data_IF_525065232844
#
_entry.id   IF_525065232844
#
_cell.length_a   1.000
_cell.length_b   1.000
_cell.length_c   1.000
_cell.angle_alpha   90.00
_cell.angle_beta   90.00
_cell.angle_gamma   90.00
#
_symmetry.space_group_name_H-M   'P 1'
#
loop_
_entity.id
_entity.type
_entity.pdbx_description
1 polymer ?
#
# COMPACT_ATOMS: atom_id res chain seq x y z
N UNK A 1 -2.79 44.59 46.52
CA UNK A 1 -3.23 44.34 45.09
C UNK A 1 -2.53 43.79 44.09
N UNK A 2 -2.53 42.53 43.93
CA UNK A 2 -1.97 41.68 43.24
C UNK A 2 -1.78 42.18 41.29
N UNK A 3 -0.49 41.38 41.32
CA UNK A 3 -0.50 41.88 39.81
C UNK A 3 -0.81 40.73 38.41
N UNK A 4 -2.14 41.22 38.19
CA UNK A 4 -3.06 40.52 37.31
C UNK A 4 -2.07 40.19 35.65
N UNK A 5 -1.68 41.60 35.09
CA UNK A 5 -1.37 41.95 33.78
C UNK A 5 -0.30 40.81 33.48
N UNK A 6 0.59 40.36 34.65
CA UNK A 6 1.99 39.85 34.22
C UNK A 6 1.87 38.15 33.71
N UNK A 7 0.47 37.76 34.48
CA UNK A 7 0.21 36.28 34.24
C UNK A 7 -0.52 35.60 33.22
N UNK A 8 -1.67 36.40 32.68
CA UNK A 8 -2.25 36.60 31.31
C UNK A 8 -1.19 36.07 30.19
N UNK A 9 -0.19 37.38 30.08
CA UNK A 9 0.92 37.06 28.88
C UNK A 9 1.46 35.93 28.56
N UNK A 10 1.92 35.49 29.87
CA UNK A 10 2.43 34.18 30.19
C UNK A 10 1.59 32.79 29.82
N UNK A 11 0.37 32.94 30.16
CA UNK A 11 -0.12 31.50 29.80
C UNK A 11 -0.25 31.62 28.10
N UNK A 12 -0.95 32.86 27.75
CA UNK A 12 -1.33 33.03 26.31
C UNK A 12 -0.23 32.70 25.08
N UNK A 13 1.06 32.88 25.61
CA UNK A 13 1.93 32.36 25.00
C UNK A 13 2.64 31.00 25.04
N UNK A 14 1.83 30.39 26.22
CA UNK A 14 2.50 28.84 26.08
C UNK A 14 1.61 27.93 25.50
N UNK A 15 -0.16 28.33 25.63
CA UNK A 15 -0.97 27.68 24.98
C UNK A 15 -0.32 27.90 23.38
N UNK A 16 -0.44 29.32 22.65
CA UNK A 16 -0.27 29.32 21.42
C UNK A 16 1.23 28.31 21.07
N UNK A 17 2.10 27.85 21.62
CA UNK A 17 3.68 27.45 21.20
C UNK A 17 3.08 26.05 21.18
N UNK A 18 2.47 25.35 22.08
CA UNK A 18 2.00 24.03 22.33
C UNK A 18 0.89 23.63 21.11
N UNK A 19 0.22 24.89 20.68
CA UNK A 19 -0.91 24.32 19.46
C UNK A 19 -0.25 24.65 18.55
N UNK A 20 0.67 25.20 18.33
CA UNK A 20 1.41 25.22 17.18
C UNK A 20 2.72 23.88 16.60
N UNK A 21 2.74 23.24 17.63
CA UNK A 21 3.39 22.23 17.55
C UNK A 21 2.80 20.71 17.79
N UNK A 22 1.78 20.62 17.77
CA UNK A 22 0.63 19.70 17.52
C UNK A 22 0.01 19.59 16.39
N UNK A 23 -0.14 20.96 15.02
CA UNK A 23 -0.23 20.71 14.10
C UNK A 23 0.47 20.36 12.68
N UNK A 24 1.57 20.44 13.15
CA UNK A 24 2.93 19.55 12.56
C UNK A 24 2.60 17.89 12.31
N UNK A 25 1.66 17.03 12.90
CA UNK A 25 1.65 16.02 12.97
C UNK A 25 0.76 15.29 11.43
N UNK A 26 1.29 15.11 10.39
CA UNK A 26 0.71 14.36 9.66
C UNK A 26 0.43 14.07 7.86
N UNK A 27 1.17 15.31 7.41
CA UNK A 27 1.93 15.17 5.90
C UNK A 27 3.20 14.69 6.36
N UNK A 28 3.18 13.25 5.98
CA UNK A 28 4.34 11.95 5.91
C UNK A 28 4.12 12.13 4.18
N UNK A 29 5.55 13.30 4.06
CA UNK A 29 6.10 13.17 2.71
C UNK A 29 5.92 11.74 1.97
N UNK A 30 6.16 11.39 0.94
CA UNK A 30 7.28 10.19 0.59
C UNK A 30 8.42 10.53 1.05
N UNK A 31 9.18 9.00 1.85
CA UNK A 31 10.87 9.00 1.53
C UNK A 31 11.25 8.96 0.39
N UNK A 32 12.54 9.45 0.17
CA UNK A 32 13.42 9.41 -0.20
C UNK A 32 13.86 7.98 -0.78
N UNK A 33 13.92 7.59 -2.24
CA UNK A 33 14.07 6.48 -2.99
C UNK A 33 15.41 5.27 -2.16
N UNK A 34 16.31 6.31 -1.34
CA UNK A 34 17.41 5.12 -0.76
C UNK A 34 17.20 5.27 0.84
N UNK A 35 16.13 5.80 1.02
CA UNK A 35 15.56 5.61 2.36
C UNK A 35 14.34 4.20 2.25
N UNK A 36 13.59 4.33 1.09
CA UNK A 36 12.74 3.33 0.87
C UNK A 36 13.84 1.95 0.68
N UNK A 37 14.86 2.08 0.03
CA UNK A 37 15.40 1.01 -0.30
C UNK A 37 15.87 0.31 1.30
N UNK A 38 16.42 1.11 1.88
CA UNK A 38 17.06 0.81 3.52
C UNK A 38 15.57 0.31 4.23
N UNK A 39 14.31 1.25 4.17
CA UNK A 39 13.00 0.54 4.71
C UNK A 39 13.23 -1.18 4.57
N UNK A 40 13.22 -1.48 3.07
CA UNK A 40 13.10 -2.57 2.55
C UNK A 40 13.97 -4.08 3.14
N UNK A 41 15.35 -3.15 3.20
CA UNK A 41 16.50 -4.09 3.29
C UNK A 41 16.14 -3.97 4.79
N UNK A 42 15.57 -3.16 5.94
CA UNK A 42 15.11 -4.27 6.80
C UNK A 42 13.95 -4.73 7.27
N UNK A 43 13.81 -5.37 5.99
CA UNK A 43 12.45 -6.01 5.87
C UNK A 43 10.58 -5.09 6.34
N UNK A 44 10.78 -3.26 6.45
CA UNK A 44 10.23 -2.75 7.17
C UNK A 44 9.20 -2.10 5.99
N UNK A 45 8.23 -2.70 5.61
CA UNK A 45 7.31 -2.74 4.54
C UNK A 45 6.46 -1.81 5.14
N UNK A 46 6.68 -0.29 5.02
CA UNK A 46 5.58 0.32 5.72
C UNK A 46 4.60 0.90 4.47
N UNK A 47 3.41 0.64 4.19
CA UNK A 47 2.01 0.88 3.03
C UNK A 47 2.68 2.44 3.30
N UNK A 48 1.99 3.15 1.12
CA UNK A 48 2.15 4.30 1.14
C UNK A 48 3.77 4.67 0.95
N UNK A 49 4.60 4.06 1.41
CA UNK A 49 5.89 5.11 1.86
C UNK A 49 6.87 3.71 0.64
N UNK A 50 6.78 2.62 0.31
CA UNK A 50 8.15 1.61 -0.35
C UNK A 50 6.97 1.86 -2.09
N UNK A 51 8.20 1.91 -3.14
CA UNK A 51 7.23 2.15 -4.48
C UNK A 51 8.21 0.33 -4.92
N UNK A 52 7.43 0.03 -6.26
CA UNK A 52 7.87 -0.93 -6.64
C UNK A 52 9.52 -0.26 -6.86
N UNK A 53 10.06 -0.07 -7.40
CA UNK A 53 11.59 0.38 -7.57
C UNK A 53 12.72 0.36 -6.44
N UNK A 54 12.02 0.66 -4.99
CA UNK A 54 12.69 0.78 -4.30
C UNK A 54 12.39 -1.03 -3.92
N UNK A 55 12.11 -1.56 -4.09
CA UNK A 55 11.54 -3.07 -3.78
C UNK A 55 12.85 -3.97 -4.70
N UNK A 56 13.11 -3.17 -6.02
CA UNK A 56 13.85 -4.10 -6.89
C UNK A 56 14.70 -4.09 -6.54
N UNK A 57 15.39 -2.65 -6.41
CA UNK A 57 16.77 -2.52 -6.09
C UNK A 57 17.02 -2.84 -4.65
N UNK A 58 16.12 -2.94 -3.67
CA UNK A 58 16.63 -3.45 -2.54
C UNK A 58 16.81 -5.12 -2.32
N UNK A 59 16.30 -5.41 -2.91
CA UNK A 59 15.75 -7.23 -2.83
C UNK A 59 16.38 -7.92 -4.49
N UNK A 60 15.86 -6.96 -5.66
CA UNK A 60 16.34 -7.74 -6.74
C UNK A 60 15.01 -8.16 -7.31
N UNK A 61 14.64 -8.34 -8.84
CA UNK A 61 13.81 -8.66 -9.10
C UNK A 61 12.59 -9.50 -8.55
N UNK A 62 11.48 -9.32 -8.58
CA UNK A 62 10.50 -10.57 -7.85
C UNK A 62 10.65 -11.55 -8.56
N UNK A 63 10.65 -12.92 -8.33
CA UNK A 63 10.88 -14.31 -9.05
C UNK A 63 9.44 -14.50 -10.03
N UNK A 64 8.32 -13.95 -8.93
CA UNK A 64 6.88 -13.93 -9.46
C UNK A 64 6.24 -12.55 -9.37
N UNK A 65 5.83 -12.52 -10.77
CA UNK A 65 5.62 -10.71 -11.26
C UNK A 65 4.23 -11.08 -11.84
N UNK A 66 2.83 -10.55 -11.25
CA UNK A 66 2.00 -10.38 -11.95
C UNK A 66 1.29 -8.92 -12.61
N UNK A 67 0.44 -8.25 -13.43
CA UNK A 67 0.19 -7.21 -13.59
C UNK A 67 -1.55 -6.97 -14.33
N UNK A 68 -2.38 -6.14 -13.54
CA UNK A 68 -3.73 -6.29 -14.08
C UNK A 68 -4.52 -5.15 -13.52
N UNK A 69 -5.54 -4.46 -14.84
CA UNK A 69 -5.87 -3.72 -14.12
C UNK A 69 -7.16 -4.28 -13.26
N UNK A 70 -7.40 -3.84 -11.77
CA UNK A 70 -8.18 -4.52 -10.72
C UNK A 70 -9.04 -3.25 -9.94
N UNK A 71 -9.92 -3.92 -9.24
CA UNK A 71 -10.65 -3.37 -8.03
C UNK A 71 -9.97 -2.79 -6.94
N UNK A 72 -9.87 -2.17 -5.88
CA UNK A 72 -9.24 -2.26 -5.05
C UNK A 72 -10.04 -1.55 -3.48
N UNK A 73 -10.91 -2.59 -2.36
CA UNK A 73 -11.44 -1.90 -1.60
C UNK A 73 -10.94 -1.18 -1.24
N UNK A 74 -11.04 -0.04 -0.47
CA UNK A 74 -10.74 1.26 0.09
C UNK A 74 -11.88 0.72 1.16
N UNK A 75 -10.87 0.75 2.64
CA UNK A 75 -12.10 0.57 4.06
C UNK A 75 -12.03 1.89 4.87
N UNK A 76 -12.88 1.73 5.56
CA UNK A 76 -12.91 2.76 6.39
C UNK A 76 -11.39 3.64 7.02
N UNK A 77 -10.91 2.39 7.44
CA UNK A 77 -9.74 2.96 8.00
C UNK A 77 -8.32 3.32 6.66
N UNK A 78 -8.67 3.47 5.72
CA UNK A 78 -8.11 3.40 4.56
C UNK A 78 -7.14 2.78 4.25
N UNK A 79 -7.29 1.67 5.22
CA UNK A 79 -6.73 0.45 4.59
C UNK A 79 -6.93 -0.22 2.70
N UNK A 80 -6.31 -0.62 2.27
CA UNK A 80 -6.82 -1.16 0.74
C UNK A 80 -6.45 -2.53 0.83
N UNK A 81 -7.87 -3.75 0.45
CA UNK A 81 -7.75 -4.68 0.04
C UNK A 81 -7.63 -4.89 -1.32
N UNK A 82 -7.02 -5.54 -2.09
CA UNK A 82 -7.05 -5.73 -3.35
C UNK A 82 -7.97 -7.06 -3.59
N UNK A 83 -8.86 -6.93 -4.64
CA UNK A 83 -10.21 -7.61 -5.38
C UNK A 83 -9.97 -9.25 -5.25
N UNK A 84 -8.16 -9.46 -6.21
CA UNK A 84 -7.58 -10.89 -5.87
C UNK A 84 -7.96 -11.31 -4.16
N UNK A 85 -7.89 -10.65 -3.01
CA UNK A 85 -7.75 -11.36 -1.79
C UNK A 85 -9.26 -11.60 -1.25
N UNK A 86 -10.17 -11.07 -2.37
CA UNK A 86 -11.84 -11.30 -1.57
C UNK A 86 -12.80 -12.44 -2.30
N UNK A 87 -13.00 -13.48 -1.71
CA UNK A 87 -13.88 -14.41 -2.16
C UNK A 87 -14.78 -13.84 -3.40
N UNK A 88 -14.84 -14.26 -4.72
CA UNK A 88 -16.10 -14.13 -5.83
C UNK A 88 -17.56 -13.75 -5.40
N UNK A 89 -17.83 -13.10 -5.89
CA UNK A 89 -19.43 -12.10 -5.51
C UNK A 89 -19.29 -11.62 -3.96
N UNK A 90 -18.21 -11.66 -3.11
CA UNK A 90 -18.73 -10.92 -2.06
C UNK A 90 -17.41 -9.58 -1.79
N UNK A 91 -18.29 -8.78 -1.20
CA UNK A 91 -17.13 -7.49 -0.46
C UNK A 91 -16.21 -7.80 0.81
N UNK A 92 -15.31 -7.42 1.20
CA UNK A 92 -14.50 -7.49 2.61
C UNK A 92 -15.39 -6.94 3.11
N UNK A 93 -15.24 -7.98 4.54
CA UNK A 93 -16.50 -7.25 5.85
C UNK A 93 -16.07 -5.88 6.44
N UNK A 94 -16.67 -4.92 6.60
CA UNK A 94 -16.75 -3.76 6.96
C UNK A 94 -16.77 -2.55 6.08
N UNK A 95 -16.35 -3.57 4.75
CA UNK A 95 -16.47 -2.62 3.53
C UNK A 95 -17.70 -1.68 3.12
N UNK A 96 -17.96 -0.17 3.22
CA UNK A 96 -19.01 0.66 2.96
C UNK A 96 -19.32 0.87 1.67
N UNK A 97 -18.16 1.60 0.70
CA UNK A 97 -18.61 1.94 -0.61
C UNK A 97 -16.96 2.00 -1.64
N UNK A 98 -15.94 2.62 -0.65
CA UNK A 98 -15.00 2.67 -1.59
C UNK A 98 -14.11 2.05 -2.20
N UNK A 99 -14.12 2.27 -3.40
CA UNK A 99 -13.46 1.38 -4.45
C UNK A 99 -12.06 2.43 -5.26
N UNK A 100 -10.94 1.85 -6.26
CA UNK A 100 -10.07 2.40 -6.42
C UNK A 100 -9.88 1.43 -7.29
N UNK A 101 -10.04 1.67 -9.20
CA UNK A 101 -9.95 0.87 -10.03
C UNK A 101 -8.37 1.30 -10.48
N UNK A 102 -7.45 0.70 -11.06
CA UNK A 102 -6.27 0.69 -11.20
C UNK A 102 -5.39 -0.73 -11.76
N UNK A 103 -4.25 -0.24 -12.43
CA UNK A 103 -3.45 -0.87 -12.30
C UNK A 103 -3.14 -1.44 -11.24
N UNK A 104 -3.13 -2.55 -10.33
CA UNK A 104 -2.26 -3.43 -10.06
C UNK A 104 -1.25 -4.22 -10.16
N UNK A 105 -0.01 -4.06 -9.60
CA UNK A 105 1.17 -4.57 -9.79
C UNK A 105 1.71 -5.77 -8.56
N UNK A 106 1.78 -7.01 -8.95
CA UNK A 106 2.13 -7.98 -7.61
C UNK A 106 3.17 -8.57 -7.85
N UNK A 107 3.96 -8.43 -6.53
CA UNK A 107 5.30 -9.06 -6.58
C UNK A 107 5.37 -10.34 -5.36
N UNK A 108 5.35 -11.45 -5.72
CA UNK A 108 5.76 -12.57 -5.21
C UNK A 108 7.41 -13.00 -4.79
N UNK A 109 7.32 -12.73 -3.60
CA UNK A 109 8.80 -13.39 -3.06
C UNK A 109 8.87 -14.89 -1.94
N UNK A 110 9.06 -15.61 -2.93
CA UNK A 110 8.70 -16.98 -2.45
C UNK A 110 9.47 -17.23 -1.15
N UNK A 111 11.16 -16.57 -1.44
CA UNK A 111 11.94 -17.19 -0.63
C UNK A 111 12.42 -16.19 0.79
N UNK A 112 11.30 -14.72 0.32
CA UNK A 112 10.86 -14.17 1.57
C UNK A 112 10.11 -14.06 2.17
N UNK A 113 8.63 -15.13 1.87
CA UNK A 113 7.48 -15.16 2.35
C UNK A 113 6.75 -14.08 2.07
N UNK A 114 6.58 -13.42 0.69
CA UNK A 114 6.04 -11.89 0.72
C UNK A 114 5.38 -11.77 -0.48
N UNK A 115 4.33 -11.17 0.26
CA UNK A 115 2.98 -10.88 -1.23
C UNK A 115 3.05 -9.67 -1.41
N UNK A 116 3.49 -8.59 -2.02
CA UNK A 116 3.20 -7.22 -1.83
C UNK A 116 2.38 -6.84 -3.31
N UNK A 117 1.73 -5.87 -3.20
CA UNK A 117 0.74 -5.03 -3.89
C UNK A 117 0.83 -4.00 -3.88
N UNK A 118 1.19 -3.15 -5.37
CA UNK A 118 1.56 -1.94 -5.77
C UNK A 118 0.23 -1.00 -6.04
N UNK A 119 -0.06 0.09 -6.56
CA UNK A 119 -1.14 1.06 -6.71
C UNK A 119 -0.52 2.02 -7.53
N UNK A 120 -0.40 2.53 -7.93
CA UNK A 120 0.04 3.90 -8.58
C UNK A 120 1.63 3.98 -7.80
N UNK A 121 2.38 3.03 -7.95
CA UNK A 121 3.50 2.80 -7.64
C UNK A 121 3.84 3.23 -6.15
N UNK A 122 2.73 2.72 -5.61
CA UNK A 122 3.18 2.45 -3.92
C UNK A 122 2.71 1.32 -3.34
N UNK A 123 3.03 0.74 -2.13
CA UNK A 123 2.50 0.14 -1.60
C UNK A 123 1.10 0.10 -0.72
N UNK A 124 0.21 -0.68 -1.57
CA UNK A 124 -0.61 -0.63 -0.69
C UNK A 124 -1.46 -1.83 -0.15
N UNK A 125 -1.13 -2.77 -0.46
CA UNK A 125 -1.17 -4.43 0.34
C UNK A 125 0.04 -5.17 0.74
N UNK A 126 0.20 -5.76 1.77
CA UNK A 126 1.35 -6.91 2.30
C UNK A 126 0.65 -7.91 2.64
N UNK A 127 0.93 -9.11 2.50
CA UNK A 127 0.85 -10.07 3.22
C UNK A 127 1.79 -11.42 3.28
N UNK A 128 2.44 -12.20 4.51
CA UNK A 128 2.78 -13.03 4.83
C UNK A 128 2.24 -14.38 4.65
N UNK A 129 3.03 -14.93 3.39
CA UNK A 129 2.16 -16.44 2.64
C UNK A 129 3.88 -17.55 2.70
N UNK A 130 2.98 -18.27 2.72
CA UNK A 130 4.28 -19.69 2.48
C UNK A 130 4.66 -19.96 1.10
N UNK A 131 5.82 -20.21 0.86
CA UNK A 131 6.36 -20.52 -0.23
C UNK A 131 5.75 -21.23 -1.23
N UNK A 132 4.77 -22.23 -0.95
CA UNK A 132 3.86 -22.86 -1.27
C UNK A 132 2.43 -22.13 -1.64
N UNK A 133 2.57 -21.28 -0.87
CA UNK A 133 0.86 -20.24 -1.36
C UNK A 133 1.16 -19.66 -2.67
N UNK A 134 2.74 -18.51 -2.38
CA UNK A 134 3.15 -17.61 -3.34
C UNK A 134 2.95 -18.60 -4.66
N UNK A 135 3.64 -19.65 -4.81
CA UNK A 135 4.00 -20.36 -6.02
C UNK A 135 1.98 -21.11 -6.42
N UNK A 136 1.36 -20.95 -5.68
CA UNK A 136 -0.23 -21.41 -5.97
C UNK A 136 -0.94 -20.41 -6.99
N UNK A 137 -0.61 -19.37 -5.89
CA UNK A 137 -1.18 -17.60 -6.56
C UNK A 137 -0.44 -17.91 -7.97
N UNK A 138 0.93 -17.34 -7.99
CA UNK A 138 1.71 -17.21 -9.48
C UNK A 138 0.56 -18.12 -10.69
N UNK A 139 0.77 -19.88 -10.44
CA UNK A 139 -0.12 -20.20 -11.29
C UNK A 139 -1.76 -19.89 -11.65
N UNK A 140 -2.23 -19.53 -10.34
CA UNK A 140 -3.63 -18.43 -11.23
C UNK A 140 -3.49 -17.54 -11.83
N UNK A 141 -2.20 -16.44 -11.52
CA UNK A 141 -2.09 -15.61 -12.38
C UNK A 141 -1.56 -16.46 -13.81
N UNK A 142 -0.68 -17.15 -14.20
CA UNK A 142 -0.48 -17.49 -15.67
C UNK A 142 -1.66 -18.57 -15.73
N UNK A 143 -2.74 -19.10 -15.52
CA UNK A 143 -3.90 -19.24 -16.12
C UNK A 143 -4.90 -18.41 -16.55
N UNK A 144 -5.46 -17.23 -15.52
CA UNK A 144 -5.96 -16.07 -15.98
C UNK A 144 -5.20 -15.65 -17.04
N UNK A 145 -3.92 -15.47 -17.28
CA UNK A 145 -3.70 -14.47 -18.63
C UNK A 145 -3.37 -15.23 -19.76
N UNK A 146 -4.23 -16.38 -20.17
CA UNK A 146 -4.25 -17.63 -21.13
C UNK A 146 -5.76 -17.51 -21.48
N UNK A 147 -6.50 -16.64 -20.39
CA UNK A 147 -7.94 -16.95 -21.26
C UNK A 147 -7.92 -14.82 -21.54
N UNK A 148 -7.47 -14.12 -20.33
CA UNK A 148 -7.57 -12.67 -21.34
C UNK A 148 -7.05 -12.80 -22.65
N UNK A 149 -6.03 -13.10 -23.43
CA UNK A 149 -5.40 -13.51 -24.45
C UNK A 149 -6.67 -13.91 -25.14
N UNK A 150 -7.48 -14.89 -24.89
CA UNK A 150 -8.49 -15.38 -25.89
C UNK A 150 -9.69 -14.99 -26.08
N UNK A 151 -10.05 -13.93 -24.91
CA UNK A 151 -11.23 -12.83 -25.01
C UNK A 151 -10.72 -11.59 -26.40
N UNK A 152 -9.99 -11.39 -25.87
CA UNK A 152 -9.28 -10.19 -26.85
C UNK A 152 -8.92 -10.64 -28.42
N UNK A 153 -8.75 -11.45 -29.06
CA UNK A 153 -9.11 -12.30 -30.23
C UNK A 153 -9.59 -11.94 -30.74
N UNK A 154 -10.86 -12.50 -30.20
CA UNK A 154 -12.46 -12.13 -30.98
C UNK A 154 -13.05 -10.85 -31.39
N UNK A 155 -12.67 -9.27 -30.59
CA UNK A 155 -12.90 -8.39 -30.43
C UNK A 155 -12.25 -7.31 -31.73
N UNK A 156 -11.85 -7.71 -33.04
CA UNK A 156 -12.01 -6.95 -34.18
C UNK A 156 -12.92 -7.03 -35.14
N UNK A 157 -13.54 -6.24 -35.59
CA UNK A 157 -14.69 -6.05 -36.55
C UNK A 157 -13.68 -5.85 -37.74
#
# INVERSE_FOLDING_TARGET
MTNISGVLTKVIRCVCGVVLLGLMVGCKSMPTLEQQEQLVQANNLVLDQVTTMAVVNAWGKPPLYHSEFSHFFVMPDFSVIPRSRVATGEAPRGWKAGVHAGEGVYFAYPDRGWLLVFLDDRLVYKEELKAEELHALAKTWAYEDRFKTRLDEGSRP
#
